data_IF_025864535290
#
_entry.id   IF_025864535290
#
_cell.length_a   1.000
_cell.length_b   1.000
_cell.length_c   1.000
_cell.angle_alpha   90.00
_cell.angle_beta   90.00
_cell.angle_gamma   90.00
#
_symmetry.space_group_name_H-M   'P 1'
#
loop_
_entity.id
_entity.type
_entity.pdbx_description
1 polymer ?
#
# COMPACT_ATOMS: atom_id res chain seq x y z
N UNK A 1 -8.45 -9.86 38.13
CA UNK A 1 -10.07 -10.20 38.20
C UNK A 1 -10.22 -8.30 37.17
N UNK A 2 -9.88 -7.71 37.19
CA UNK A 2 -9.90 -6.91 36.38
C UNK A 2 -9.42 -7.43 35.09
N UNK A 3 -8.21 -7.50 35.60
CA UNK A 3 -7.03 -7.79 34.51
C UNK A 3 -8.14 -8.48 33.13
N UNK A 4 -8.53 -9.62 33.88
CA UNK A 4 -8.78 -9.77 33.26
C UNK A 4 -10.26 -9.62 32.25
N UNK A 5 -10.60 -8.99 32.98
CA UNK A 5 -11.61 -8.18 32.19
C UNK A 5 -11.43 -7.18 31.27
N UNK A 6 -10.49 -6.75 31.66
CA UNK A 6 -9.82 -5.38 30.66
C UNK A 6 -9.24 -6.11 29.26
N UNK A 7 -8.41 -7.18 29.38
CA UNK A 7 -8.00 -7.89 28.16
C UNK A 7 -9.04 -8.43 27.22
N UNK A 8 -9.91 -8.77 28.11
CA UNK A 8 -10.89 -8.92 27.26
C UNK A 8 -11.72 -8.29 26.34
N UNK A 9 -11.58 -6.65 27.41
CA UNK A 9 -12.56 -6.28 26.34
C UNK A 9 -11.53 -5.37 25.47
N UNK A 10 -10.08 -5.22 25.33
CA UNK A 10 -8.98 -5.70 24.27
C UNK A 10 -8.93 -6.12 23.34
N UNK A 11 -9.37 -7.48 23.57
CA UNK A 11 -9.52 -7.81 22.63
C UNK A 11 -10.51 -8.22 21.58
N UNK A 12 -11.52 -8.20 22.22
CA UNK A 12 -13.12 -7.42 21.38
C UNK A 12 -13.40 -6.10 20.93
N UNK A 13 -12.38 -5.46 21.42
CA UNK A 13 -12.27 -3.92 20.86
C UNK A 13 -11.52 -4.39 19.27
N UNK A 14 -10.21 -5.16 19.81
CA UNK A 14 -9.70 -5.68 18.22
C UNK A 14 -10.15 -6.21 17.26
N UNK A 15 -11.24 -7.45 17.81
CA UNK A 15 -11.87 -7.79 16.71
C UNK A 15 -12.82 -7.03 16.15
N UNK A 16 -13.31 -5.92 16.64
CA UNK A 16 -14.19 -5.52 15.93
C UNK A 16 -13.47 -4.33 14.48
N UNK A 17 -12.33 -4.10 14.74
CA UNK A 17 -11.36 -3.12 13.87
C UNK A 17 -11.40 -3.63 12.80
N UNK A 18 -11.49 -2.79 11.79
CA UNK A 18 -11.27 -3.65 10.17
C UNK A 18 -9.52 -4.08 10.04
N UNK A 19 -9.51 -5.03 9.34
CA UNK A 19 -7.98 -5.42 9.23
C UNK A 19 -7.64 -5.45 7.91
N UNK A 20 -6.54 -4.54 7.59
CA UNK A 20 -5.98 -4.58 6.24
C UNK A 20 -4.91 -5.20 5.84
N UNK A 21 -4.63 -6.13 5.21
CA UNK A 21 -3.90 -6.78 4.68
C UNK A 21 -3.39 -6.13 2.69
N UNK A 22 -2.13 -6.67 2.82
CA UNK A 22 -1.45 -6.19 1.50
C UNK A 22 -0.83 -7.51 0.96
N UNK A 23 -0.58 -7.47 -0.06
CA UNK A 23 -0.13 -8.76 -1.21
C UNK A 23 0.68 -7.78 -2.26
N UNK A 24 1.62 -7.92 -2.49
CA UNK A 24 2.93 -8.77 -2.14
C UNK A 24 3.47 -7.85 -1.69
N UNK A 25 4.18 -8.52 0.30
CA UNK A 25 4.76 -7.83 0.78
C UNK A 25 5.95 -6.70 0.17
N UNK A 26 6.50 -7.49 -0.41
CA UNK A 26 7.74 -6.57 -1.23
C UNK A 26 7.50 -7.15 -2.90
N UNK A 27 8.25 -6.06 -3.38
CA UNK A 27 8.15 -6.80 -4.73
C UNK A 27 9.28 -5.80 -4.96
N UNK A 28 10.32 -6.55 -6.54
CA UNK A 28 11.37 -5.67 -7.17
C UNK A 28 10.86 -6.13 -8.87
N UNK A 29 10.81 -5.03 -9.43
CA UNK A 29 10.60 -4.87 -11.12
C UNK A 29 11.65 -3.92 -11.76
N UNK A 30 11.79 -4.11 -12.73
CA UNK A 30 12.32 -3.60 -14.05
C UNK A 30 11.77 -1.69 -14.52
N UNK A 31 12.35 -0.90 -14.45
CA UNK A 31 12.16 0.37 -14.82
C UNK A 31 10.93 0.41 -16.15
N UNK A 32 10.26 0.66 -15.91
CA UNK A 32 8.75 0.64 -17.23
C UNK A 32 7.88 -0.42 -16.71
N UNK A 33 8.16 -1.49 -16.05
CA UNK A 33 7.32 -2.65 -15.57
C UNK A 33 6.21 -2.12 -14.91
N UNK A 34 4.73 -2.91 -15.08
CA UNK A 34 4.02 -2.50 -14.63
C UNK A 34 3.56 -3.53 -13.35
N UNK A 35 3.26 -2.85 -12.14
CA UNK A 35 3.22 -3.09 -10.61
C UNK A 35 2.08 -3.08 -10.30
N UNK A 36 1.20 -4.37 -9.84
CA UNK A 36 0.31 -4.63 -9.16
C UNK A 36 0.32 -4.84 -7.55
N UNK A 37 -0.46 -3.86 -7.21
CA UNK A 37 -0.29 -4.28 -5.51
C UNK A 37 -1.62 -4.42 -4.72
N UNK A 38 -1.92 -5.35 -4.33
CA UNK A 38 -3.37 -6.13 -3.50
C UNK A 38 -3.73 -5.33 -1.93
N UNK A 39 -4.97 -4.85 -1.80
CA UNK A 39 -5.24 -4.39 -0.12
C UNK A 39 -6.79 -5.27 -0.61
N UNK A 40 -6.76 -6.39 0.56
CA UNK A 40 -8.27 -6.60 1.25
C UNK A 40 -8.30 -6.38 2.73
N UNK A 41 -9.40 -5.59 2.61
CA UNK A 41 -10.25 -5.25 4.48
C UNK A 41 -11.06 -6.67 4.88
N UNK A 42 -10.69 -6.38 5.96
CA UNK A 42 -11.92 -7.65 6.77
C UNK A 42 -13.45 -7.59 6.81
N UNK A 43 -13.70 -6.78 6.45
CA UNK A 43 -15.14 -6.69 5.98
C UNK A 43 -15.43 -5.00 5.11
N UNK A 44 -16.71 -5.13 4.41
CA UNK A 44 -17.01 -4.27 3.45
C UNK A 44 -16.86 -2.89 3.67
N UNK A 45 -16.09 -2.15 2.78
CA UNK A 45 -15.47 -0.55 3.22
C UNK A 45 -16.03 0.27 2.40
N UNK A 46 -16.48 -0.47 1.38
CA UNK A 46 -17.33 0.16 0.25
C UNK A 46 -15.84 1.06 -0.54
N UNK A 47 -15.93 1.94 -1.01
CA UNK A 47 -14.99 2.73 -2.23
C UNK A 47 -13.95 3.47 -0.88
N UNK A 48 -14.32 3.29 0.60
CA UNK A 48 -13.22 4.30 1.86
C UNK A 48 -11.82 3.70 1.73
N UNK A 49 -11.24 4.13 0.66
CA UNK A 49 -10.24 3.48 0.72
C UNK A 49 -8.76 4.80 0.18
N UNK A 50 -7.98 4.64 0.88
CA UNK A 50 -7.17 5.45 0.20
C UNK A 50 -5.45 4.99 0.14
N UNK A 51 -4.67 5.04 -0.85
CA UNK A 51 -3.19 4.38 -1.17
C UNK A 51 -2.45 5.91 -0.95
N UNK A 52 -1.35 5.12 -0.11
CA UNK A 52 -0.04 6.80 0.24
C UNK A 52 0.86 5.68 -0.09
N UNK A 53 2.20 6.85 -0.36
CA UNK A 53 3.24 6.37 -0.56
C UNK A 53 4.26 7.33 0.40
N UNK A 54 5.22 6.39 0.77
CA UNK A 54 5.85 6.46 1.65
C UNK A 54 7.45 6.36 1.54
N UNK A 55 8.15 7.54 1.13
CA UNK A 55 9.77 6.96 0.67
C UNK A 55 10.20 7.01 1.52
N UNK A 56 11.89 6.39 1.62
CA UNK A 56 12.76 6.39 2.82
C UNK A 56 12.75 7.74 3.20
N UNK A 57 12.76 7.69 4.69
CA UNK A 57 13.28 8.76 5.63
C UNK A 57 11.92 10.25 5.07
N UNK A 58 11.00 10.05 4.74
CA UNK A 58 10.12 10.97 4.39
C UNK A 58 8.70 10.72 4.92
N UNK A 59 7.73 11.67 4.88
CA UNK A 59 6.34 11.15 5.37
C UNK A 59 5.49 10.83 4.65
N UNK A 60 4.71 9.86 4.48
CA UNK A 60 3.64 9.44 3.42
C UNK A 60 2.97 10.47 2.96
N UNK A 61 2.69 10.52 1.46
CA UNK A 61 2.31 11.08 0.82
C UNK A 61 0.73 10.25 0.14
N UNK A 62 -0.21 11.03 0.48
CA UNK A 62 -1.40 10.58 -0.32
C UNK A 62 -1.54 10.43 -2.00
N UNK A 63 -1.65 9.35 -2.61
CA UNK A 63 -1.54 9.49 -3.45
C UNK A 63 -3.23 9.06 -4.65
N UNK A 64 -3.46 7.97 -4.19
CA UNK A 64 -5.35 8.07 -4.43
C UNK A 64 -6.23 8.23 -3.15
N UNK A 65 -7.62 8.41 -3.49
CA UNK A 65 -8.28 8.32 -2.29
C UNK A 65 -9.66 7.81 -2.89
N UNK A 66 -10.57 7.84 -2.10
CA UNK A 66 -11.77 6.98 -2.56
C UNK A 66 -11.60 6.26 -3.21
N UNK A 67 -10.77 5.22 -3.55
CA UNK A 67 -10.45 3.97 -4.34
C UNK A 67 -9.84 4.03 -5.76
N UNK A 68 -10.32 4.91 -6.02
CA UNK A 68 -9.98 5.08 -7.79
C UNK A 68 -9.55 6.80 -8.26
N UNK A 69 -9.66 7.61 -6.97
CA UNK A 69 -9.10 8.98 -7.47
C UNK A 69 -8.02 9.60 -7.47
N UNK A 70 -7.31 9.88 -8.35
CA UNK A 70 -5.92 10.20 -8.34
C UNK A 70 -6.20 11.78 -7.58
N UNK A 71 -4.99 11.70 -6.75
CA UNK A 71 -4.63 13.02 -5.99
C UNK A 71 -4.35 14.14 -7.15
N UNK A 72 -4.41 15.58 -6.72
CA UNK A 72 -4.12 16.76 -7.74
C UNK A 72 -2.69 16.15 -7.65
N UNK A 73 -1.61 16.45 -8.86
CA UNK A 73 -0.33 16.74 -8.62
C UNK A 73 0.24 15.29 -8.73
N UNK A 74 -0.57 14.16 -8.64
CA UNK A 74 0.38 12.64 -8.91
C UNK A 74 0.40 12.34 -10.22
N UNK A 75 1.67 11.84 -10.82
CA UNK A 75 1.62 11.44 -11.98
C UNK A 75 0.42 10.40 -12.34
N UNK A 76 0.05 10.47 -13.80
CA UNK A 76 -1.28 9.50 -14.25
C UNK A 76 -0.74 8.13 -14.32
N UNK A 77 0.57 7.51 -14.06
CA UNK A 77 0.86 6.48 -14.19
C UNK A 77 0.48 5.86 -12.91
N UNK A 78 -0.34 5.95 -11.79
CA UNK A 78 -0.44 5.60 -10.65
C UNK A 78 -2.03 5.65 -11.02
N UNK A 79 -2.62 4.33 -10.39
CA UNK A 79 -3.83 4.21 -10.56
C UNK A 79 -4.52 2.61 -9.54
N UNK A 80 -5.62 3.06 -9.17
CA UNK A 80 -6.49 2.31 -8.48
C UNK A 80 -7.95 2.38 -8.35
N UNK A 81 -8.45 1.02 -7.91
CA UNK A 81 -9.39 0.38 -8.22
C UNK A 81 -9.73 -0.19 -7.65
N UNK A 82 -11.31 -0.92 -7.42
CA UNK A 82 -11.67 -1.93 -6.35
C UNK A 82 -12.88 -1.34 -5.54
N UNK A 83 -13.39 -1.97 -5.41
CA UNK A 83 -14.51 -1.85 -4.05
C UNK A 83 -14.78 -2.71 -2.78
N UNK A 84 -15.54 -3.16 -1.65
CA UNK A 84 -15.95 -3.53 -1.23
C UNK A 84 -15.13 -3.58 -0.13
N UNK A 85 -13.93 -5.20 -0.55
CA UNK A 85 -13.19 -6.37 0.70
C UNK A 85 -11.81 -5.72 -0.54
N UNK A 86 -11.94 -5.90 -1.81
CA UNK A 86 -10.73 -6.54 -2.76
C UNK A 86 -10.39 -4.81 -3.56
N UNK A 87 -8.88 -4.62 -3.30
CA UNK A 87 -8.85 -3.53 -3.97
C UNK A 87 -7.24 -3.17 -4.81
N UNK A 88 -7.23 -2.58 -5.55
CA UNK A 88 -5.52 -2.87 -6.35
C UNK A 88 -5.21 -1.48 -6.63
N UNK A 89 -3.66 -1.44 -6.60
CA UNK A 89 -3.08 -0.28 -6.73
C UNK A 89 -2.17 -0.45 -7.78
N UNK A 90 -2.23 0.47 -8.94
CA UNK A 90 -1.58 -0.09 -10.01
C UNK A 90 -0.25 0.76 -10.50
N UNK A 91 1.25 0.68 -10.45
CA UNK A 91 2.12 1.77 -11.10
C UNK A 91 2.22 1.25 -13.25
N UNK A 92 1.49 1.95 -13.82
CA UNK A 92 1.84 1.86 -14.99
C UNK A 92 2.86 1.40 -15.65
N UNK A 93 4.00 1.99 -15.24
CA UNK A 93 5.05 2.05 -15.71
C UNK A 93 6.19 2.45 -14.85
N UNK A 94 6.56 1.33 -14.12
CA UNK A 94 7.91 1.84 -12.76
C UNK A 94 8.68 2.80 -13.05
N UNK A 95 9.20 3.71 -12.35
CA UNK A 95 10.44 4.77 -12.48
C UNK A 95 11.13 4.57 -11.16
N UNK A 96 12.17 5.14 -11.66
CA UNK A 96 12.81 5.02 -10.51
C UNK A 96 12.84 6.05 -9.35
N UNK A 97 11.90 6.73 -9.50
CA UNK A 97 11.73 7.60 -8.24
C UNK A 97 10.40 7.34 -7.75
N UNK A 98 10.00 5.42 -8.17
CA UNK A 98 8.76 5.30 -7.52
C UNK A 98 9.18 3.80 -6.35
N UNK A 99 10.49 4.45 -6.07
CA UNK A 99 10.92 3.21 -5.02
C UNK A 99 10.33 3.94 -3.78
N UNK A 100 9.99 3.24 -3.14
CA UNK A 100 8.42 3.74 -1.80
C UNK A 100 7.99 1.98 -1.26
N UNK A 101 7.73 2.59 0.12
CA UNK A 101 6.43 1.59 0.68
C UNK A 101 5.38 2.13 0.16
N UNK A 102 4.31 1.46 -0.02
CA UNK A 102 3.19 1.56 -0.56
C UNK A 102 1.67 1.01 0.62
N UNK A 103 0.86 2.08 0.90
CA UNK A 103 0.12 1.60 2.19
C UNK A 103 -1.32 1.85 1.42
N UNK A 104 -2.19 0.96 1.83
CA UNK A 104 -3.68 0.82 1.72
C UNK A 104 -4.15 1.16 3.38
N UNK A 105 -5.39 2.48 3.20
CA UNK A 105 -5.76 2.89 4.61
C UNK A 105 -7.10 2.89 4.10
N UNK A 106 -8.18 2.24 5.12
CA UNK A 106 -9.41 2.97 4.90
C UNK A 106 -9.89 3.66 5.75
N UNK A 107 -11.38 4.28 5.37
CA UNK A 107 -11.70 5.25 6.89
C UNK A 107 -12.99 5.11 6.77
N UNK A 108 -13.46 3.92 6.95
CA UNK A 108 -14.89 3.51 6.70
C UNK A 108 -15.44 3.66 8.25
N UNK A 109 -14.64 3.10 9.21
CA UNK A 109 -15.16 3.37 10.26
C UNK A 109 -13.78 3.35 11.43
N UNK A 110 -14.13 4.09 12.47
CA UNK A 110 -13.01 3.72 13.63
C UNK A 110 -12.59 3.01 14.08
N UNK A 111 -11.47 2.49 14.56
CA UNK A 111 -10.27 3.31 14.13
C UNK A 111 -9.71 2.75 12.49
N UNK A 112 -9.29 4.38 12.04
CA UNK A 112 -8.79 3.97 10.50
C UNK A 112 -7.35 3.14 10.06
N UNK A 113 -7.54 2.32 9.93
CA UNK A 113 -6.05 1.67 10.06
C UNK A 113 -5.42 1.50 8.44
N UNK A 114 -4.02 1.03 9.04
CA UNK A 114 -3.56 0.82 7.16
C UNK A 114 -3.14 -0.34 7.38
N UNK A 115 -2.92 -1.21 6.07
CA UNK A 115 -2.22 -2.23 5.64
C UNK A 115 -1.14 -2.11 6.33
N UNK A 116 0.21 -3.35 6.27
CA UNK A 116 1.20 -3.26 6.10
C UNK A 116 2.72 -2.76 5.77
N UNK A 117 2.08 -2.50 4.51
CA UNK A 117 2.52 -1.86 3.64
C UNK A 117 3.03 -2.51 2.40
N UNK A 118 3.56 -2.25 1.22
CA UNK A 118 4.31 -3.17 0.36
C UNK A 118 5.55 -2.25 -0.73
N UNK A 119 6.82 -2.75 -0.04
CA UNK A 119 8.00 -2.05 -0.70
C UNK A 119 7.80 -2.93 -2.12
N UNK A 120 8.56 -1.21 -2.61
CA UNK A 120 8.56 -1.58 -4.09
C UNK A 120 9.49 -1.10 -4.19
N UNK A 121 10.48 -1.71 -5.24
CA UNK A 121 12.25 -1.84 -5.32
C UNK A 121 12.24 -2.07 -6.73
N UNK A 122 13.80 -1.83 -7.59
CA UNK A 122 13.88 -1.47 -8.89
C UNK A 122 15.04 -2.58 -8.89
N UNK A 123 14.58 -3.76 -10.07
CA UNK A 123 15.33 -4.96 -9.96
C UNK A 123 17.01 -4.09 -10.81
N UNK A 124 17.82 -4.41 -10.62
CA UNK A 124 19.19 -3.72 -10.89
C UNK A 124 19.35 -4.92 -12.19
N UNK A 125 19.60 -4.02 -13.32
CA UNK A 125 19.60 -5.13 -14.33
C UNK A 125 21.53 -5.40 -14.38
N UNK A 126 21.31 -6.40 -14.56
CA UNK A 126 23.11 -7.11 -14.54
C UNK A 126 23.66 -6.04 -15.26
N UNK A 127 23.21 -5.95 -16.59
CA UNK A 127 24.24 -5.21 -16.48
C UNK A 127 24.92 -3.99 -16.12
N UNK A 128 24.21 -3.42 -15.39
CA UNK A 128 25.09 -3.04 -15.05
C UNK A 128 26.56 -3.40 -14.43
N UNK A 129 26.60 -3.90 -14.15
CA UNK A 129 27.99 -4.43 -13.79
C UNK A 129 28.86 -4.30 -14.71
N UNK A 130 28.17 -4.03 -15.61
CA UNK A 130 29.30 -4.52 -16.28
C UNK A 130 30.17 -3.33 -16.76
N UNK A 131 29.88 -3.34 -16.34
CA UNK A 131 30.35 -2.98 -16.05
C UNK A 131 31.08 -2.83 -15.61
N UNK A 132 31.00 -3.00 -15.40
CA UNK A 132 31.80 -3.45 -14.63
C UNK A 132 32.41 -3.57 -14.77
N UNK A 133 32.33 -3.83 -14.88
CA UNK A 133 32.72 -4.12 -14.95
C UNK A 133 32.59 -3.87 -15.18
N UNK A 134 33.07 -3.15 -14.79
CA UNK A 134 33.18 -3.25 -15.30
C UNK A 134 33.15 -3.04 -15.33
N UNK A 135 34.03 -3.57 -15.00
CA UNK A 135 33.78 -3.28 -14.88
C UNK A 135 33.79 -3.44 -15.12
#
# INVERSE_FOLDING_TARGET
LXAXGLLXLWLSGASCDIQMTQSPSSLSASVGDRVDITCQASQDISNCLNWYQQKPGKAPKLLIYDASNLETGVPSRFSGGGSGTDFTFTISSLQPEDIATYYCQHYDDFPFTFGPGTKVDIKRTVAAPSVFXXX
#
